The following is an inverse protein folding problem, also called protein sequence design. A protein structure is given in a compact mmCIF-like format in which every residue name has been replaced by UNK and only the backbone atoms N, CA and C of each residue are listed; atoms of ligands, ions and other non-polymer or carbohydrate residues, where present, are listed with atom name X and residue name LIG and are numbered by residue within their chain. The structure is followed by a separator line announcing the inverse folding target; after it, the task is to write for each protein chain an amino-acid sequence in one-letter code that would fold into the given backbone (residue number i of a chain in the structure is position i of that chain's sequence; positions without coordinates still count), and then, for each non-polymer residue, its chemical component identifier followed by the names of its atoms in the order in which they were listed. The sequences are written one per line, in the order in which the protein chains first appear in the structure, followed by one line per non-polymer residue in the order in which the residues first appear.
data_IF_801934162435
#
_entry.id   IF_801934162435
#
_cell.length_a   1.000
_cell.length_b   1.000
_cell.length_c   1.000
_cell.angle_alpha   90.00
_cell.angle_beta   90.00
_cell.angle_gamma   90.00
#
_symmetry.space_group_name_H-M   'P 1'
#
loop_
_entity.id
_entity.type
_entity.pdbx_description
1 polymer ?
#
# COMPACT_ATOMS: atom_id res chain seq x y z
N UNK A 1 84.38 -26.50 -35.19
CA UNK A 1 83.37 -25.68 -34.18
C UNK A 1 81.76 -25.31 -34.49
N UNK A 2 81.17 -26.10 -34.10
CA UNK A 2 79.47 -26.01 -34.79
C UNK A 2 78.81 -25.74 -33.09
N UNK A 3 78.35 -24.22 -32.64
CA UNK A 3 77.27 -24.50 -31.54
C UNK A 3 76.09 -24.80 -32.30
N UNK A 4 75.50 -25.51 -31.24
CA UNK A 4 74.05 -25.87 -31.30
C UNK A 4 73.41 -25.19 -30.00
N UNK A 5 72.49 -23.77 -30.60
CA UNK A 5 71.63 -23.33 -29.86
C UNK A 5 70.33 -24.47 -29.31
N UNK A 6 69.86 -24.65 -27.93
CA UNK A 6 68.73 -24.71 -27.67
C UNK A 6 67.71 -24.16 -27.11
N UNK A 7 67.10 -23.69 -27.89
CA UNK A 7 66.15 -22.73 -27.80
C UNK A 7 65.23 -23.52 -26.80
N UNK A 8 65.08 -23.05 -25.66
CA UNK A 8 63.60 -24.02 -24.57
C UNK A 8 62.67 -23.08 -24.58
N UNK A 9 61.35 -23.62 -24.95
CA UNK A 9 60.24 -22.79 -24.99
C UNK A 9 59.54 -23.14 -23.64
N UNK A 10 59.96 -22.04 -22.72
CA UNK A 10 59.00 -21.75 -21.49
C UNK A 10 57.33 -21.98 -21.34
N UNK A 11 56.50 -23.02 -21.83
CA UNK A 11 55.29 -23.09 -21.51
C UNK A 11 54.70 -22.27 -20.60
N UNK A 12 54.25 -20.90 -20.32
CA UNK A 12 53.63 -20.68 -19.51
C UNK A 12 52.40 -21.01 -19.36
N UNK A 13 50.90 -21.90 -18.82
CA UNK A 13 50.04 -21.91 -18.32
C UNK A 13 49.52 -20.96 -17.20
N UNK A 14 48.88 -20.01 -18.29
CA UNK A 14 48.05 -19.38 -17.53
C UNK A 14 46.38 -19.72 -17.24
N UNK A 15 46.39 -20.19 -15.88
CA UNK A 15 45.28 -20.58 -15.13
C UNK A 15 44.07 -20.23 -14.99
N UNK A 16 43.57 -19.71 -16.55
CA UNK A 16 41.53 -18.91 -16.02
C UNK A 16 40.93 -19.71 -14.78
N UNK A 17 41.34 -18.97 -13.50
CA UNK A 17 40.21 -19.42 -12.71
C UNK A 17 39.44 -18.52 -13.00
N UNK A 18 38.14 -19.33 -13.37
CA UNK A 18 36.84 -18.82 -13.67
C UNK A 18 36.35 -17.67 -12.29
N UNK A 19 36.42 -16.86 -12.05
CA UNK A 19 35.75 -15.86 -10.87
C UNK A 19 34.57 -15.98 -11.31
N UNK A 20 33.79 -16.86 -10.22
CA UNK A 20 32.18 -16.89 -9.87
C UNK A 20 31.97 -15.59 -9.93
N UNK A 21 30.97 -14.91 -10.83
CA UNK A 21 30.52 -13.15 -10.43
C UNK A 21 29.15 -13.95 -9.82
N UNK A 22 29.03 -13.84 -8.41
CA UNK A 22 27.82 -14.02 -7.59
C UNK A 22 26.92 -12.69 -8.16
N UNK A 23 25.81 -12.59 -8.64
CA UNK A 23 24.82 -12.19 -8.41
C UNK A 23 24.98 -11.06 -7.44
N UNK A 24 24.97 -9.23 -8.10
CA UNK A 24 25.13 -8.36 -6.64
C UNK A 24 23.84 -7.94 -6.82
N UNK A 25 23.01 -7.94 -4.99
CA UNK A 25 22.37 -7.08 -4.71
C UNK A 25 22.91 -5.57 -4.43
N UNK A 26 22.43 -4.39 -4.60
CA UNK A 26 22.11 -3.23 -4.43
C UNK A 26 21.15 -2.41 -3.86
N UNK A 27 21.22 -2.43 -2.00
CA UNK A 27 20.19 -1.99 -1.39
C UNK A 27 19.93 0.04 -1.08
N UNK A 28 19.10 -0.04 -1.28
CA UNK A 28 18.70 1.72 -1.43
C UNK A 28 17.19 1.86 -0.60
N UNK A 29 17.30 3.31 0.42
CA UNK A 29 16.39 3.94 1.49
C UNK A 29 15.60 4.36 0.16
N UNK A 30 14.06 4.66 0.40
CA UNK A 30 13.50 5.41 0.27
C UNK A 30 12.27 5.97 1.34
N UNK A 31 12.77 7.80 1.41
CA UNK A 31 12.47 8.05 1.73
C UNK A 31 12.05 9.26 0.83
N UNK A 32 10.41 9.78 1.75
CA UNK A 32 10.04 10.77 1.12
C UNK A 32 10.24 12.31 1.52
N UNK A 33 10.08 13.20 1.22
CA UNK A 33 10.69 14.53 1.02
C UNK A 33 8.93 15.10 2.08
N UNK A 34 8.88 15.95 2.89
CA UNK A 34 7.98 16.20 3.55
C UNK A 34 7.18 16.62 3.12
N UNK A 35 5.95 16.12 3.24
CA UNK A 35 4.97 16.66 2.51
C UNK A 35 4.50 16.45 1.19
N UNK A 36 5.10 15.44 0.73
CA UNK A 36 5.01 14.26 0.03
C UNK A 36 4.64 12.70 0.38
N UNK A 37 4.19 11.90 -0.59
CA UNK A 37 3.96 10.83 0.08
C UNK A 37 4.09 9.46 -1.05
N UNK A 38 5.21 10.13 -2.35
CA UNK A 38 5.45 9.53 -3.71
C UNK A 38 6.65 9.63 -3.96
N UNK A 39 7.52 8.97 -4.64
CA UNK A 39 8.86 8.74 -5.38
C UNK A 39 9.01 8.13 -6.55
N UNK A 40 9.23 8.44 -7.28
CA UNK A 40 9.91 7.67 -8.87
C UNK A 40 11.57 7.54 -8.26
N UNK A 41 11.83 6.34 -8.72
CA UNK A 41 13.32 5.73 -8.30
C UNK A 41 13.43 5.24 -9.73
N UNK A 42 14.72 6.31 -10.35
CA UNK A 42 15.42 5.08 -11.79
C UNK A 42 16.53 4.54 -11.92
N UNK A 43 16.28 3.30 -11.72
CA UNK A 43 17.63 2.29 -11.69
C UNK A 43 17.97 1.64 -13.42
N UNK A 44 19.74 1.22 -12.76
CA UNK A 44 20.22 -0.32 -13.82
C UNK A 44 20.60 -1.14 -13.20
N UNK A 45 20.42 -2.22 -13.76
CA UNK A 45 20.77 -3.75 -13.43
C UNK A 45 21.29 -4.53 -14.48
N UNK A 46 21.98 -5.43 -14.28
CA UNK A 46 22.65 -6.39 -15.55
C UNK A 46 22.57 -7.68 -15.35
N UNK A 47 22.28 -9.07 -15.81
CA UNK A 47 22.46 -9.90 -15.63
C UNK A 47 21.21 -10.31 -14.35
N UNK A 48 22.12 -11.58 -13.20
CA UNK A 48 21.42 -11.46 -12.28
C UNK A 48 21.28 -10.95 -11.36
N UNK A 49 21.79 -9.48 -11.33
CA UNK A 49 21.59 -8.47 -10.56
C UNK A 49 20.60 -7.84 -10.02
N UNK A 50 20.30 -7.53 -8.66
CA UNK A 50 18.87 -6.65 -8.58
C UNK A 50 19.13 -5.54 -7.61
N UNK A 51 17.90 -4.82 -7.30
CA UNK A 51 17.99 -3.49 -6.75
C UNK A 51 17.01 -3.62 -5.73
N UNK A 52 17.35 -3.90 -4.57
CA UNK A 52 16.34 -3.90 -2.78
C UNK A 52 15.44 -2.28 -2.77
N UNK A 53 15.10 -2.14 -3.01
CA UNK A 53 14.62 -0.41 -2.44
C UNK A 53 13.31 -0.94 -0.69
N UNK A 54 14.35 -0.43 0.80
CA UNK A 54 13.70 -0.62 1.76
C UNK A 54 12.68 0.96 1.68
N UNK A 55 11.61 0.26 2.35
CA UNK A 55 10.85 1.56 2.52
C UNK A 55 9.97 1.47 3.80
N UNK A 56 9.75 2.48 4.51
CA UNK A 56 9.14 2.31 6.22
C UNK A 56 7.59 2.47 5.31
N UNK A 57 7.00 1.77 6.40
CA UNK A 57 5.53 1.66 6.44
C UNK A 57 4.59 1.49 7.47
N UNK A 58 3.66 2.04 7.91
CA UNK A 58 2.71 1.67 8.62
C UNK A 58 1.43 0.63 8.46
N UNK A 59 1.47 -0.40 9.50
CA UNK A 59 -0.02 -1.40 8.83
C UNK A 59 -1.17 -0.61 8.43
N UNK A 60 -2.03 -1.18 7.58
CA UNK A 60 -3.18 -0.64 7.08
C UNK A 60 -2.98 0.37 6.00
N UNK A 61 -1.54 1.11 5.79
CA UNK A 61 -0.88 1.97 4.84
C UNK A 61 -1.53 1.34 3.32
N UNK A 62 -2.03 1.71 2.10
CA UNK A 62 -1.52 1.39 0.97
C UNK A 62 -0.75 1.65 0.21
N UNK A 63 0.06 1.09 0.15
CA UNK A 63 1.57 0.96 -1.13
C UNK A 63 0.73 0.62 -2.34
N UNK A 64 0.89 2.06 -2.78
CA UNK A 64 1.05 2.26 -5.05
C UNK A 64 1.96 1.90 -5.72
N UNK A 65 1.98 1.19 -6.27
CA UNK A 65 3.16 1.00 -6.87
C UNK A 65 3.20 0.45 -8.25
N UNK A 66 4.30 1.27 -9.19
CA UNK A 66 4.76 0.65 -10.61
C UNK A 66 6.14 0.74 -10.87
N UNK A 67 6.40 -0.35 -12.07
CA UNK A 67 7.46 -0.76 -12.48
C UNK A 67 7.44 -0.88 -13.95
N UNK A 68 8.13 0.40 -14.49
CA UNK A 68 8.42 0.27 -16.37
C UNK A 68 9.88 -0.42 -16.32
N UNK A 69 10.50 -0.57 -17.82
CA UNK A 69 12.01 -0.88 -18.11
C UNK A 69 11.75 -1.17 -19.73
N UNK A 70 12.86 -0.93 -19.99
CA UNK A 70 13.40 -1.11 -21.13
C UNK A 70 12.64 -2.63 -21.81
N UNK A 71 11.81 -3.06 -22.53
CA UNK A 71 11.48 -4.26 -23.01
C UNK A 71 10.62 -4.74 -22.11
N UNK A 72 10.09 -4.40 -21.01
CA UNK A 72 9.44 -5.11 -20.39
C UNK A 72 9.94 -5.81 -19.22
N UNK A 73 11.41 -6.10 -18.91
CA UNK A 73 12.24 -6.88 -18.65
C UNK A 73 12.26 -6.94 -16.61
N UNK A 74 12.09 -5.66 -16.50
CA UNK A 74 11.72 -5.46 -14.79
C UNK A 74 10.59 -6.19 -14.04
N UNK A 75 10.64 -7.00 -13.49
CA UNK A 75 9.41 -7.54 -12.80
C UNK A 75 10.04 -6.79 -10.99
N UNK A 76 9.11 -7.19 -9.72
CA UNK A 76 9.33 -6.94 -8.55
C UNK A 76 8.41 -7.90 -7.82
N UNK A 77 8.89 -7.96 -6.77
CA UNK A 77 8.55 -8.52 -5.42
C UNK A 77 8.54 -7.33 -4.27
N UNK A 78 7.58 -8.17 -3.31
CA UNK A 78 7.63 -6.64 -2.34
C UNK A 78 7.51 -8.12 -0.71
N UNK A 79 8.25 -7.67 0.20
CA UNK A 79 8.35 -8.18 1.25
C UNK A 79 8.38 -7.57 2.68
N UNK A 80 7.34 -8.56 3.55
CA UNK A 80 6.93 -7.74 5.04
C UNK A 80 8.12 -7.69 5.27
N UNK A 81 8.13 -6.99 6.66
CA UNK A 81 9.37 -6.13 7.33
C UNK A 81 9.96 -8.06 7.92
N UNK A 82 11.30 -8.00 8.13
CA UNK A 82 12.34 -9.19 8.14
C UNK A 82 12.19 -10.14 7.22
N UNK A 83 11.46 -10.34 6.21
CA UNK A 83 11.40 -11.06 5.00
C UNK A 83 12.52 -10.77 4.05
N UNK A 84 12.92 -11.88 3.42
CA UNK A 84 13.95 -11.90 3.03
C UNK A 84 14.10 -12.16 1.40
N UNK A 85 14.46 -11.93 0.43
CA UNK A 85 14.41 -12.62 -1.07
C UNK A 85 15.30 -13.86 -0.92
N UNK A 86 14.68 -14.44 -1.25
CA UNK A 86 15.12 -15.98 -1.63
C UNK A 86 15.50 -16.94 -0.35
N UNK A 87 14.65 -16.52 0.26
CA UNK A 87 14.41 -16.66 1.90
C UNK A 87 12.99 -17.03 2.44
N UNK A 88 12.29 -16.18 2.05
CA UNK A 88 11.49 -15.93 2.46
C UNK A 88 10.09 -15.43 1.35
N UNK A 89 8.68 -15.59 1.07
CA UNK A 89 7.80 -15.75 0.66
C UNK A 89 7.60 -14.24 0.24
N UNK A 90 7.26 -13.82 -0.43
CA UNK A 90 6.50 -12.39 -0.61
C UNK A 90 5.46 -11.99 -0.83
N UNK A 91 4.77 -11.25 -0.17
CA UNK A 91 3.49 -10.88 0.05
C UNK A 91 2.62 -10.31 -1.53
N UNK A 92 3.56 -9.64 -2.38
CA UNK A 92 3.49 -9.71 -3.99
C UNK A 92 4.42 -10.22 -4.60
N UNK A 93 3.49 -10.67 -5.88
CA UNK A 93 4.93 -11.46 -6.55
C UNK A 93 4.34 -10.50 -8.31
N UNK A 94 5.01 -9.71 -8.79
CA UNK A 94 4.57 -9.05 -10.02
C UNK A 94 5.21 -9.68 -10.83
N UNK A 95 5.37 -10.74 -11.18
CA UNK A 95 5.54 -11.68 -12.28
C UNK A 95 4.44 -12.33 -12.44
N UNK A 96 3.38 -12.80 -11.59
CA UNK A 96 1.98 -13.65 -12.00
C UNK A 96 0.89 -12.24 -11.75
N UNK A 97 0.96 -11.19 -10.91
CA UNK A 97 -0.02 -10.10 -10.33
C UNK A 97 0.71 -8.90 -11.58
N UNK A 98 1.23 -8.76 -11.84
CA UNK A 98 1.67 -7.67 -13.19
C UNK A 98 2.82 -6.43 -12.19
N UNK A 99 2.74 -5.62 -13.14
CA UNK A 99 3.84 -4.69 -12.88
C UNK A 99 3.42 -3.04 -12.26
N UNK A 100 2.05 -2.89 -12.38
CA UNK A 100 1.06 -2.30 -11.63
C UNK A 100 0.39 -2.17 -10.92
N UNK A 101 0.18 -1.75 -9.11
CA UNK A 101 -0.82 -2.47 -8.46
C UNK A 101 -0.75 -1.17 -7.36
N UNK A 102 -1.80 -2.46 -6.26
CA UNK A 102 -1.51 -1.42 -5.23
C UNK A 102 -1.84 -2.67 -3.79
N UNK A 103 -1.20 -2.58 -2.49
CA UNK A 103 -1.75 -3.34 -1.78
C UNK A 103 -1.89 -2.76 -0.14
N UNK A 104 -2.65 -3.28 0.85
CA UNK A 104 -2.80 -2.65 1.87
C UNK A 104 -1.60 -3.77 2.90
N UNK A 105 -0.90 -2.92 3.35
CA UNK A 105 0.09 -2.89 4.67
C UNK A 105 0.00 -4.10 5.51
N UNK A 106 -0.15 -5.02 5.61
CA UNK A 106 -0.22 -5.90 7.31
C UNK A 106 0.40 -5.93 8.47
N UNK A 107 1.40 -4.93 8.63
CA UNK A 107 2.38 -4.98 9.36
C UNK A 107 3.27 -3.49 9.39
N UNK A 108 3.41 -3.05 10.86
CA UNK A 108 4.30 -1.37 10.77
C UNK A 108 6.01 -2.01 10.20
N UNK A 109 6.70 -1.59 9.94
CA UNK A 109 7.99 -1.69 9.31
C UNK A 109 8.34 -1.59 8.01
N UNK A 110 10.03 -1.73 7.87
CA UNK A 110 10.76 -1.80 6.65
C UNK A 110 10.65 -2.41 6.02
N UNK A 111 9.59 -2.81 4.28
CA UNK A 111 9.17 -3.67 3.39
C UNK A 111 10.52 -3.29 2.79
N UNK A 112 10.71 -4.63 1.56
CA UNK A 112 11.63 -4.56 1.08
C UNK A 112 10.61 -4.83 -0.25
N UNK A 113 10.83 -3.72 -1.37
CA UNK A 113 10.52 -3.81 -2.59
C UNK A 113 12.03 -4.48 -3.65
N UNK A 114 11.70 -5.82 -4.18
CA UNK A 114 12.95 -5.80 -5.21
C UNK A 114 12.64 -5.96 -6.56
N UNK A 115 13.30 -5.16 -7.00
CA UNK A 115 13.67 -5.20 -8.50
C UNK A 115 14.46 -6.07 -9.16
N UNK A 116 13.79 -6.41 -9.77
CA UNK A 116 14.90 -7.69 -11.14
C UNK A 116 14.56 -8.17 -12.34
N UNK A 117 15.44 -9.34 -12.92
CA UNK A 117 14.87 -10.00 -14.06
C UNK A 117 14.17 -11.30 -14.10
N UNK A 118 13.76 -11.46 -14.84
CA UNK A 118 13.32 -13.50 -15.39
C UNK A 118 14.86 -13.91 -15.29
N UNK A 119 14.98 -15.36 -15.16
CA UNK A 119 15.67 -16.09 -15.35
C UNK A 119 16.45 -16.13 -16.87
N UNK A 120 15.54 -16.56 -17.92
CA UNK A 120 16.20 -16.30 -19.05
C UNK A 120 16.88 -15.14 -19.76
N UNK A 121 16.29 -13.64 -19.42
CA UNK A 121 17.25 -12.52 -19.27
C UNK A 121 18.05 -12.52 -18.94
N UNK A 122 18.35 -12.93 -17.60
CA UNK A 122 19.50 -13.03 -16.76
C UNK A 122 20.78 -13.88 -17.65
N UNK A 123 20.43 -14.35 -17.56
CA UNK A 123 21.19 -16.12 -18.95
C UNK A 123 21.69 -14.93 -19.70
N UNK A 124 21.48 -14.31 -20.35
CA UNK A 124 21.76 -13.02 -21.73
C UNK A 124 22.37 -12.14 -21.41
N UNK A 125 22.70 -11.90 -20.18
CA UNK A 125 23.46 -10.64 -19.59
C UNK A 125 22.69 -9.35 -20.04
N UNK A 126 21.28 -9.27 -20.07
CA UNK A 126 20.48 -8.38 -20.45
C UNK A 126 20.89 -7.02 -19.14
N UNK A 127 20.61 -5.80 -19.83
CA UNK A 127 20.61 -4.74 -19.46
C UNK A 127 19.40 -4.54 -18.69
N UNK A 128 19.09 -3.87 -17.31
CA UNK A 128 17.49 -3.65 -17.68
C UNK A 128 17.51 -1.84 -16.89
N UNK A 129 17.05 -1.08 -17.24
CA UNK A 129 17.04 0.74 -17.12
C UNK A 129 15.73 0.48 -17.04
N UNK A 130 15.36 0.75 -15.96
CA UNK A 130 13.74 0.86 -15.26
C UNK A 130 13.34 1.81 -14.47
N UNK A 131 12.14 2.42 -14.04
CA UNK A 131 11.76 3.24 -13.31
C UNK A 131 10.66 2.34 -12.28
N UNK A 132 10.77 2.71 -11.00
CA UNK A 132 9.81 2.37 -10.06
C UNK A 132 9.55 3.45 -9.63
N UNK A 133 8.07 3.69 -9.36
CA UNK A 133 7.18 5.03 -8.99
C UNK A 133 6.64 3.38 -7.51
N UNK A 134 6.48 4.56 -6.35
CA UNK A 134 5.87 4.23 -5.24
C UNK A 134 5.13 4.90 -4.34
N UNK A 135 4.26 4.92 -3.95
CA UNK A 135 3.41 5.93 -3.38
C UNK A 135 2.78 5.32 -2.06
N UNK A 136 2.85 5.72 -0.78
CA UNK A 136 2.35 5.34 0.29
C UNK A 136 1.25 6.49 0.94
N UNK A 137 -0.25 5.49 0.89
CA UNK A 137 -1.06 6.50 1.18
C UNK A 137 -1.44 5.96 2.45
N UNK A 138 -1.64 6.74 3.33
CA UNK A 138 -2.67 6.35 4.54
C UNK A 138 -3.43 6.07 3.79
N UNK A 139 -4.01 4.66 4.61
CA UNK A 139 -5.90 4.43 4.35
C UNK A 139 -6.23 5.82 4.89
N UNK A 140 -6.44 6.89 3.77
CA UNK A 140 -7.78 7.38 3.81
C UNK A 140 -9.21 6.38 4.57
N UNK A 141 -9.12 6.45 5.69
CA UNK A 141 -10.28 6.65 6.65
C UNK A 141 -10.91 7.71 5.68
N UNK A 142 -12.18 7.24 4.96
CA UNK A 142 -13.14 7.94 4.04
C UNK A 142 -13.33 9.32 4.10
N UNK A 143 -12.00 9.82 4.78
CA UNK A 143 -12.26 11.42 5.80
C UNK A 143 -11.28 12.20 5.38
N UNK A 144 -11.26 12.22 3.67
CA UNK A 144 -10.82 13.47 2.94
C UNK A 144 -11.77 14.56 3.16
N UNK A 145 -12.78 14.22 3.59
CA UNK A 145 -13.99 14.69 4.04
C UNK A 145 -13.65 15.89 5.38
N UNK A 146 -13.57 16.77 5.07
CA UNK A 146 -13.30 17.83 6.06
C UNK A 146 -14.61 17.90 7.26
N UNK A 147 -14.61 16.77 8.46
CA UNK A 147 -15.55 16.84 9.47
C UNK A 147 -15.41 18.13 9.86
N UNK A 148 -16.45 18.64 10.87
CA UNK A 148 -16.64 19.54 11.95
C UNK A 148 -16.99 18.98 13.18
N UNK A 149 -16.89 17.60 13.54
CA UNK A 149 -16.93 16.86 14.36
C UNK A 149 -16.75 15.65 14.29
N UNK A 150 -15.71 14.32 15.17
CA UNK A 150 -15.86 13.34 15.03
C UNK A 150 -15.96 12.64 16.13
N UNK A 151 -16.05 11.49 16.40
CA UNK A 151 -16.71 10.48 17.49
C UNK A 151 -17.28 9.08 17.35
N UNK A 152 -17.90 8.87 18.50
CA UNK A 152 -18.42 7.20 18.15
C UNK A 152 -20.20 7.55 18.67
N UNK A 153 -20.86 6.63 18.14
CA UNK A 153 -21.89 6.38 18.17
C UNK A 153 -22.42 4.99 18.01
N UNK A 154 -23.80 4.68 18.85
CA UNK A 154 -24.01 3.17 18.85
C UNK A 154 -24.45 2.55 17.61
N UNK A 155 -24.25 1.48 16.96
CA UNK A 155 -24.84 1.00 15.62
C UNK A 155 -25.13 -0.32 15.73
N UNK A 156 -26.50 -0.64 15.26
CA UNK A 156 -26.46 -2.25 14.63
C UNK A 156 -26.22 -2.47 13.49
N UNK A 157 -25.43 -3.15 12.54
CA UNK A 157 -25.54 -3.34 10.86
C UNK A 157 -26.16 -4.12 10.21
N UNK A 158 -26.36 -5.44 11.45
CA UNK A 158 -27.15 -6.57 10.50
C UNK A 158 -28.94 -6.52 11.46
N UNK A 159 -29.60 -7.22 11.34
CA UNK A 159 -30.73 -7.30 11.91
C UNK A 159 -30.50 -8.47 13.00
N UNK A 160 -30.76 -7.93 14.14
CA UNK A 160 -30.96 -8.87 15.37
C UNK A 160 -29.01 -8.63 16.28
N UNK A 161 -28.64 -7.54 15.56
CA UNK A 161 -27.13 -7.56 16.27
C UNK A 161 -27.50 -6.17 17.23
N UNK A 162 -26.75 -6.76 18.94
CA UNK A 162 -26.69 -5.71 19.79
C UNK A 162 -25.82 -4.68 19.11
N UNK A 163 -26.37 -3.60 19.80
CA UNK A 163 -25.22 -2.25 19.09
C UNK A 163 -24.07 -2.53 19.73
N UNK A 164 -23.03 -2.23 19.28
CA UNK A 164 -21.19 -1.58 19.16
C UNK A 164 -20.96 0.04 18.53
N UNK A 165 -20.27 0.18 18.89
CA UNK A 165 -19.59 1.93 18.35
C UNK A 165 -19.10 1.70 17.38
N UNK A 166 -19.35 2.66 16.78
CA UNK A 166 -19.68 3.00 15.25
C UNK A 166 -18.84 4.18 15.45
N UNK A 167 -17.36 4.47 14.82
CA UNK A 167 -16.89 5.84 14.27
C UNK A 167 -17.57 6.70 13.26
N UNK A 168 -17.77 7.77 13.72
CA UNK A 168 -18.61 8.73 12.99
C UNK A 168 -17.86 10.00 12.35
N UNK A 169 -18.23 11.05 11.17
CA UNK A 169 -17.86 12.46 11.65
C UNK A 169 -19.28 13.13 10.74
N UNK A 170 -19.08 14.12 10.90
CA UNK A 170 -20.28 15.09 10.59
C UNK A 170 -19.87 16.44 10.17
N UNK A 171 -20.64 16.90 8.86
CA UNK A 171 -20.22 18.35 8.53
C UNK A 171 -21.52 18.81 8.52
N UNK A 172 -21.68 19.90 9.56
CA UNK A 172 -22.58 21.22 10.08
C UNK A 172 -22.97 22.11 8.76
N UNK A 173 -23.76 21.45 7.85
CA UNK A 173 -24.20 22.86 6.37
C UNK A 173 -25.00 24.46 7.09
N UNK A 174 -24.82 24.75 8.40
CA UNK A 174 -25.99 25.71 8.80
C UNK A 174 -27.47 25.28 8.75
N UNK A 175 -28.21 26.47 8.97
CA UNK A 175 -29.78 25.72 9.32
C UNK A 175 -29.89 24.40 9.57
N UNK A 176 -29.60 24.12 10.50
CA UNK A 176 -30.53 22.51 10.74
C UNK A 176 -30.11 21.59 10.21
N UNK A 177 -29.06 22.00 8.91
CA UNK A 177 -28.54 20.76 7.93
C UNK A 177 -27.50 20.15 8.58
N UNK A 178 -27.39 19.04 7.90
CA UNK A 178 -26.23 18.11 8.64
C UNK A 178 -25.49 16.88 7.82
N UNK A 179 -24.54 16.66 7.62
CA UNK A 179 -24.04 15.02 6.87
C UNK A 179 -23.73 14.56 7.78
N UNK A 180 -23.75 13.29 8.37
CA UNK A 180 -23.28 12.11 9.25
C UNK A 180 -22.93 11.10 8.45
N UNK A 181 -21.61 11.37 8.54
CA UNK A 181 -21.19 9.89 8.07
C UNK A 181 -20.33 9.21 9.03
N UNK A 182 -21.00 7.64 8.64
CA UNK A 182 -21.23 6.64 9.71
C UNK A 182 -19.94 5.44 9.53
N UNK A 183 -19.06 5.07 9.79
CA UNK A 183 -18.02 4.35 9.55
C UNK A 183 -18.20 2.89 10.02
N UNK A 184 -18.40 1.56 8.58
CA UNK A 184 -18.29 0.28 9.30
C UNK A 184 -16.49 -0.18 9.56
N UNK A 185 -16.54 -0.92 10.45
CA UNK A 185 -15.37 -1.63 10.63
C UNK A 185 -14.88 -2.62 9.47
N UNK A 186 -16.10 -2.75 8.05
CA UNK A 186 -16.18 -3.47 6.96
C UNK A 186 -15.60 -2.30 6.01
N UNK A 187 -15.44 -1.13 6.52
CA UNK A 187 -14.77 0.03 5.23
C UNK A 187 -16.08 0.09 4.03
N UNK A 188 -17.30 0.42 4.82
CA UNK A 188 -18.62 0.19 4.44
C UNK A 188 -18.98 2.13 5.07
N UNK A 189 -19.22 2.96 4.66
CA UNK A 189 -19.91 4.36 4.59
C UNK A 189 -21.43 3.98 4.52
N UNK A 190 -21.86 4.96 5.64
CA UNK A 190 -23.31 5.40 5.82
C UNK A 190 -23.57 6.93 5.46
N UNK A 191 -24.12 7.32 4.71
CA UNK A 191 -24.26 8.89 4.94
C UNK A 191 -25.79 9.01 5.15
N UNK A 192 -25.59 9.54 6.36
CA UNK A 192 -27.05 10.11 7.08
C UNK A 192 -27.13 11.81 6.51
N UNK A 193 -28.45 12.32 5.71
CA UNK A 193 -28.93 13.88 5.84
C UNK A 193 -29.89 13.66 6.50
N UNK A 194 -29.47 15.29 7.51
CA UNK A 194 -30.32 15.71 8.29
C UNK A 194 -31.34 17.51 7.71
N UNK A 195 -32.08 17.41 8.04
CA UNK A 195 -32.53 18.99 8.18
C UNK A 195 -33.39 19.04 9.29
N UNK A 196 -32.82 19.90 10.17
CA UNK A 196 -33.81 20.28 11.58
C UNK A 196 -34.18 19.19 12.46
N UNK A 197 -32.74 17.88 11.85
CA UNK A 197 -33.19 16.98 13.43
C UNK A 197 -33.90 15.98 12.47
N UNK A 198 -34.21 16.09 11.68
CA UNK A 198 -34.97 14.76 11.04
C UNK A 198 -33.98 14.28 9.67
N UNK A 199 -34.18 13.03 9.44
CA UNK A 199 -33.62 12.25 8.46
C UNK A 199 -34.16 12.85 6.88
N UNK A 200 -33.52 13.01 6.22
CA UNK A 200 -33.32 13.66 4.77
C UNK A 200 -33.57 12.70 3.79
N UNK A 201 -32.51 11.63 4.15
CA UNK A 201 -31.98 10.46 2.97
C UNK A 201 -30.91 9.93 4.09
N UNK A 202 -30.44 8.54 3.52
CA UNK A 202 -31.54 7.85 3.02
C UNK A 202 -32.77 7.68 3.47
N UNK A 203 -33.87 6.84 3.11
CA UNK A 203 -35.03 6.69 3.41
C UNK A 203 -34.88 5.66 4.78
N UNK A 204 -35.73 6.04 5.58
CA UNK A 204 -35.37 4.72 7.04
C UNK A 204 -36.80 5.60 8.14
N UNK A 205 -37.17 4.61 9.04
CA UNK A 205 -37.87 4.95 9.97
C UNK A 205 -36.79 5.89 11.14
N UNK A 206 -37.27 6.89 11.88
CA UNK A 206 -36.77 7.68 13.08
C UNK A 206 -37.44 7.55 14.00
N UNK A 207 -37.05 7.36 15.08
CA UNK A 207 -37.52 7.54 16.27
C UNK A 207 -37.22 8.46 17.69
N UNK A 208 -37.99 9.63 17.88
CA UNK A 208 -37.25 10.24 18.77
C UNK A 208 -37.62 9.77 20.34
N UNK A 209 -36.65 10.12 21.23
CA UNK A 209 -36.60 9.11 22.31
C UNK A 209 -35.66 10.71 23.38
N UNK A 210 -35.88 12.02 23.58
CA UNK A 210 -35.54 12.82 24.35
C UNK A 210 -34.46 13.69 23.29
N UNK A 211 -32.93 13.45 23.38
CA UNK A 211 -31.83 14.35 22.52
C UNK A 211 -31.56 13.08 21.93
N UNK A 212 -31.93 12.13 21.45
CA UNK A 212 -31.72 10.34 21.05
C UNK A 212 -32.51 10.66 19.86
N UNK A 213 -31.82 10.50 18.90
CA UNK A 213 -32.95 9.91 17.51
C UNK A 213 -32.44 8.58 17.30
N UNK A 214 -33.28 7.43 17.42
CA UNK A 214 -32.85 6.05 16.82
C UNK A 214 -33.52 6.19 15.40
N UNK A 215 -32.22 5.93 14.30
CA UNK A 215 -32.51 5.60 13.16
C UNK A 215 -32.57 4.07 12.71
N UNK A 216 -33.81 3.70 11.96
CA UNK A 216 -33.16 2.67 11.49
C UNK A 216 -33.90 2.85 9.62
N UNK A 217 -32.80 2.52 9.06
CA UNK A 217 -32.79 2.38 7.52
C UNK A 217 -33.35 0.67 6.79
N UNK A 218 -33.93 1.48 5.99
CA UNK A 218 -34.46 -0.04 5.01
C UNK A 218 -34.01 -1.38 4.59
N UNK A 219 -32.59 -0.89 4.93
CA UNK A 219 -32.07 -1.88 4.85
C UNK A 219 -31.42 -2.47 6.25
N UNK A 220 -32.46 -2.48 7.07
CA UNK A 220 -31.59 -3.10 8.58
C UNK A 220 -31.02 -2.63 9.44
N UNK A 221 -30.05 -1.60 8.83
CA UNK A 221 -28.80 -0.86 10.21
C UNK A 221 -29.66 -0.09 11.35
N UNK A 222 -29.40 0.04 12.07
CA UNK A 222 -29.68 0.87 13.51
C UNK A 222 -28.51 1.79 13.64
N UNK A 223 -28.67 2.91 14.07
CA UNK A 223 -28.03 4.37 14.51
C UNK A 223 -28.65 4.59 15.58
N UNK A 224 -28.22 5.07 16.80
CA UNK A 224 -28.49 5.80 18.10
C UNK A 224 -28.06 7.11 17.72
N UNK A 225 -28.37 8.13 17.18
CA UNK A 225 -27.81 9.84 17.36
C UNK A 225 -27.88 11.07 18.35
N UNK A 226 -27.40 11.00 18.68
CA UNK A 226 -27.09 12.54 20.14
C UNK A 226 -27.59 13.76 18.63
N UNK A 227 -28.45 14.06 19.50
CA UNK A 227 -28.82 15.59 18.97
C UNK A 227 -27.64 16.22 18.77
N UNK A 228 -26.50 16.52 19.98
CA UNK A 228 -25.54 17.11 19.92
C UNK A 228 -24.19 16.78 18.69
N UNK A 229 -24.70 15.55 18.00
CA UNK A 229 -23.67 15.14 16.80
C UNK A 229 -24.21 16.19 15.78
N UNK A 230 -25.47 16.72 15.67
CA UNK A 230 -26.23 17.15 14.77
C UNK A 230 -25.89 18.75 14.79
N UNK A 231 -26.82 18.81 15.74
CA UNK A 231 -26.70 20.55 16.18
C UNK A 231 -24.95 21.14 16.82
N UNK A 232 -24.37 20.32 17.57
CA UNK A 232 -23.01 20.68 18.06
C UNK A 232 -24.09 20.40 19.58
N UNK A 233 -22.49 20.54 20.60
CA UNK A 233 -23.16 20.76 22.13
C UNK A 233 -22.41 22.32 22.11
#
# INVERSE_FOLDING_TARGET
MKKSIHIALLSIFVSFSSVSTFAKTTEQSITFTKGTNQKTQIGKFEGYDDVQYKIYAKKGQVLKFKVTSNNNLANMNIFSPGKKPGKDEAIFIGSTEGQVGEIILPSNGEYTIQVYQMRNSARQNKTVNFQLYVQILDQKSQHSKKFDAIGELPCSLNLGQPTRQCQFGVVRQGNGAALLTIFSKENKEYILKFNNGKLTSPSGKTQKRGDLSLVELNTNERFEIPDAVIYGG
#
